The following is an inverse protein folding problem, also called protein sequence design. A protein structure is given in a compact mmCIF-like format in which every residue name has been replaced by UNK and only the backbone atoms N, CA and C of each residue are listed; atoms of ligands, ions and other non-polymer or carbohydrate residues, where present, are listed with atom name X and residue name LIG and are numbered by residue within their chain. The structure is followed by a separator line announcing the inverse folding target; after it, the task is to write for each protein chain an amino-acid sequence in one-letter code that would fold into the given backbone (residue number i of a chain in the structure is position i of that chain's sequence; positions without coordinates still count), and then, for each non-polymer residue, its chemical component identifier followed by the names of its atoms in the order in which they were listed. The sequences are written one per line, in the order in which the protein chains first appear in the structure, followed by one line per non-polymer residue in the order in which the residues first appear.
data_IF_179792324289
#
_entry.id   IF_179792324289
#
_cell.length_a   1.000
_cell.length_b   1.000
_cell.length_c   1.000
_cell.angle_alpha   90.00
_cell.angle_beta   90.00
_cell.angle_gamma   90.00
#
_symmetry.space_group_name_H-M   'P 1'
#
loop_
_entity.id
_entity.type
_entity.pdbx_description
1 polymer ?
#
# COMPACT_ATOMS: atom_id res chain seq x y z
N UNK A 1 -4.50 6.39 -5.66
CA UNK A 1 -3.79 6.81 -6.88
C UNK A 1 -3.35 5.52 -6.27
N UNK A 2 -2.60 4.68 -7.55
CA UNK A 2 -1.79 3.21 -7.55
C UNK A 2 -0.54 3.81 -8.11
N UNK A 3 0.30 3.14 -7.38
CA UNK A 3 1.95 3.32 -8.03
C UNK A 3 2.67 1.98 -7.26
N UNK A 4 3.77 1.74 -7.80
CA UNK A 4 4.86 0.54 -7.61
C UNK A 4 4.87 0.93 -5.97
N UNK A 5 6.30 2.11 -5.74
CA UNK A 5 6.74 1.90 -4.26
C UNK A 5 5.72 2.90 -3.57
N UNK A 6 5.50 3.90 -3.69
CA UNK A 6 4.83 5.52 -2.99
C UNK A 6 5.32 7.06 -3.83
N UNK A 7 5.22 7.69 -3.07
CA UNK A 7 5.54 9.12 -3.84
C UNK A 7 6.56 9.78 -2.40
N UNK A 8 6.74 10.98 -3.24
CA UNK A 8 7.41 11.96 -2.31
C UNK A 8 6.81 13.18 -1.45
N UNK A 9 6.75 12.81 -0.31
CA UNK A 9 6.10 13.59 0.42
C UNK A 9 6.43 15.38 0.59
N UNK A 10 5.31 16.27 0.09
CA UNK A 10 5.59 17.67 -0.08
C UNK A 10 6.00 18.04 -1.66
N UNK A 11 5.60 16.82 -2.30
CA UNK A 11 6.00 16.79 -4.02
C UNK A 11 4.66 16.40 -4.45
N UNK A 12 3.54 17.82 -5.10
CA UNK A 12 2.46 17.54 -5.49
C UNK A 12 2.08 15.79 -6.65
N UNK A 13 1.40 15.75 -6.65
CA UNK A 13 1.01 13.63 -7.39
C UNK A 13 1.25 14.36 -8.72
N UNK A 14 0.67 15.26 -9.00
CA UNK A 14 1.36 15.28 -10.78
C UNK A 14 2.92 15.57 -10.86
N UNK A 15 3.66 16.14 -9.78
CA UNK A 15 4.66 16.35 -10.21
C UNK A 15 5.20 15.31 -9.51
N UNK A 16 5.69 13.92 -9.15
CA UNK A 16 6.13 12.88 -8.80
C UNK A 16 7.27 12.18 -9.95
N UNK A 17 8.53 12.02 -9.01
CA UNK A 17 9.38 11.44 -9.93
C UNK A 17 9.39 9.74 -10.55
N UNK A 18 9.69 9.53 -11.78
CA UNK A 18 9.39 8.25 -11.75
C UNK A 18 10.51 7.14 -10.51
N UNK A 19 11.51 8.19 -11.17
CA UNK A 19 12.43 7.02 -9.71
C UNK A 19 12.07 6.72 -8.49
N UNK A 20 11.03 8.47 -7.80
CA UNK A 20 10.60 7.99 -6.66
C UNK A 20 9.77 7.26 -6.88
N UNK A 21 9.14 7.08 -7.13
CA UNK A 21 7.51 6.43 -7.60
C UNK A 21 7.58 5.16 -7.85
N UNK A 22 9.17 4.76 -8.08
CA UNK A 22 9.50 3.13 -8.18
C UNK A 22 10.56 2.67 -7.42
N UNK A 23 10.94 3.59 -6.27
CA UNK A 23 11.93 3.19 -5.54
C UNK A 23 12.22 3.65 -4.22
N UNK A 24 11.18 4.23 -3.72
CA UNK A 24 10.85 5.46 -2.12
C UNK A 24 10.34 4.27 -1.50
N UNK A 25 11.40 4.32 0.08
CA UNK A 25 10.91 3.73 1.25
C UNK A 25 10.51 4.55 1.89
N UNK A 26 11.30 4.83 3.26
CA UNK A 26 10.93 5.42 4.66
C UNK A 26 10.31 6.77 4.15
N UNK A 27 10.96 7.48 3.44
CA UNK A 27 10.61 8.56 3.43
C UNK A 27 9.38 9.07 2.57
N UNK A 28 8.86 8.00 2.20
CA UNK A 28 6.88 8.23 2.20
C UNK A 28 6.35 7.33 3.41
N UNK A 29 6.88 5.97 3.86
CA UNK A 29 6.52 5.26 4.72
C UNK A 29 6.25 5.61 6.27
N UNK A 30 7.38 6.40 6.58
CA UNK A 30 7.08 7.02 7.67
C UNK A 30 6.84 8.49 7.63
N UNK A 31 6.36 8.69 6.88
CA UNK A 31 5.91 11.00 6.80
C UNK A 31 4.48 10.32 7.26
N UNK A 32 3.74 11.29 7.85
CA UNK A 32 2.46 11.40 8.62
C UNK A 32 1.81 12.90 7.82
N UNK A 33 2.34 13.39 6.96
CA UNK A 33 1.59 14.44 6.23
C UNK A 33 0.59 13.63 5.44
N UNK A 34 -0.66 14.94 5.18
CA UNK A 34 -1.79 14.09 3.86
C UNK A 34 -1.07 14.18 2.42
N UNK A 35 -1.37 13.02 1.73
CA UNK A 35 -0.32 13.54 0.43
C UNK A 35 -1.39 13.98 -0.47
N UNK A 36 -3.22 14.51 -0.14
CA UNK A 36 -3.79 14.57 -1.06
C UNK A 36 -4.84 13.52 -1.56
N UNK A 37 -4.35 12.20 -1.83
CA UNK A 37 -5.28 10.96 -1.95
C UNK A 37 -4.55 9.93 -1.41
N UNK A 38 -5.20 8.83 -1.17
CA UNK A 38 -4.45 7.95 -0.39
C UNK A 38 -3.80 6.99 -1.38
N UNK A 39 -2.85 6.67 -1.21
CA UNK A 39 -1.93 6.54 -2.15
C UNK A 39 -1.69 4.66 -1.76
N UNK A 40 -2.09 3.45 -3.16
CA UNK A 40 -2.03 2.19 -2.99
C UNK A 40 -0.46 1.87 -3.49
N UNK A 41 -0.25 1.20 -3.01
CA UNK A 41 1.61 0.83 -3.14
C UNK A 41 1.69 -0.62 -2.85
N UNK A 42 2.80 -1.02 -3.59
CA UNK A 42 3.98 -2.11 -2.79
C UNK A 42 5.05 -1.94 -2.74
N UNK A 43 5.99 -2.77 -2.99
CA UNK A 43 7.17 -2.56 -3.15
C UNK A 43 8.52 -2.92 -1.72
N UNK A 44 7.77 -2.41 -0.58
CA UNK A 44 8.53 -2.81 0.41
C UNK A 44 7.87 -3.62 1.41
N UNK A 45 8.02 -4.62 1.59
CA UNK A 45 7.46 -5.75 2.23
C UNK A 45 6.94 -5.66 3.18
N UNK A 46 5.83 -6.60 3.90
CA UNK A 46 5.35 -5.84 5.71
C UNK A 46 4.55 -7.35 5.55
N UNK A 47 4.63 -8.14 6.66
CA UNK A 47 3.96 -9.05 7.41
C UNK A 47 2.72 -9.11 7.32
N UNK A 48 2.09 -7.95 7.12
CA UNK A 48 0.38 -7.90 6.91
C UNK A 48 0.54 -6.96 6.50
N UNK A 49 -1.23 -6.83 5.26
CA UNK A 49 -1.31 -5.44 4.64
C UNK A 49 -1.37 -4.19 5.47
N UNK A 50 -0.94 -3.19 4.89
CA UNK A 50 -1.44 -1.36 5.47
C UNK A 50 -2.27 -0.78 5.12
N UNK A 51 -3.08 -0.51 5.87
CA UNK A 51 -4.32 0.55 5.68
C UNK A 51 -4.25 1.83 6.78
N UNK A 52 -4.28 3.56 6.22
CA UNK A 52 -4.25 4.53 6.78
C UNK A 52 -5.04 5.29 6.19
N UNK A 53 -5.30 6.91 6.85
CA UNK A 53 -5.61 7.55 5.97
C UNK A 53 -4.61 8.41 4.68
N UNK A 54 -3.41 7.57 4.60
CA UNK A 54 -2.25 7.96 3.59
C UNK A 54 -2.76 6.83 2.80
N UNK A 55 -2.39 6.29 2.92
CA UNK A 55 -1.48 4.88 2.23
C UNK A 55 -2.78 3.25 2.57
N UNK A 56 -2.49 2.55 1.34
CA UNK A 56 -2.82 1.17 1.64
C UNK A 56 -1.46 0.24 0.80
N UNK A 57 -0.70 -0.59 1.95
CA UNK A 57 -0.10 -1.11 1.40
C UNK A 57 -0.17 -2.43 1.37
N UNK A 58 0.28 -3.13 -0.03
CA UNK A 58 -0.40 -4.90 -0.42
C UNK A 58 0.75 -5.58 -0.62
N UNK A 59 1.77 -5.28 -0.24
CA UNK A 59 3.17 -6.27 -0.81
C UNK A 59 3.80 -6.88 0.90
N UNK A 60 2.75 -8.28 0.30
CA UNK A 60 3.17 -9.32 1.80
C UNK A 60 4.48 -10.12 1.57
N UNK A 61 5.27 -9.31 0.66
CA UNK A 61 6.45 -10.59 0.53
C UNK A 61 6.42 -11.99 0.05
N UNK A 62 5.22 -12.29 -1.15
CA UNK A 62 5.16 -13.26 -1.39
C UNK A 62 6.03 -14.27 -2.10
N UNK A 63 6.96 -13.70 -2.41
CA UNK A 63 8.25 -14.90 -3.05
C UNK A 63 8.75 -14.66 -1.83
N UNK A 64 8.94 -14.37 -0.28
CA UNK A 64 9.45 -15.24 0.53
C UNK A 64 8.73 -15.80 1.26
N UNK A 65 7.02 -15.34 1.47
CA UNK A 65 6.77 -15.61 2.26
C UNK A 65 5.43 -16.86 1.83
N UNK A 66 5.24 -16.40 1.36
CA UNK A 66 4.02 -17.48 0.27
C UNK A 66 2.60 -16.54 0.41
N UNK A 67 2.73 -15.78 0.90
CA UNK A 67 2.13 -15.19 1.17
C UNK A 67 1.61 -13.81 0.10
N UNK A 68 0.16 -13.67 -0.67
CA UNK A 68 0.08 -12.81 -1.78
C UNK A 68 -1.14 -12.34 -1.64
N UNK A 69 -1.34 -11.21 -1.04
CA UNK A 69 -2.28 -9.95 -0.34
C UNK A 69 -2.72 -9.22 -1.94
N UNK A 70 -3.91 -9.16 -2.11
CA UNK A 70 -5.14 -8.26 -3.19
C UNK A 70 -6.04 -7.56 -2.05
N UNK A 71 -6.48 -6.49 -2.61
CA UNK A 71 -7.37 -5.25 -1.83
C UNK A 71 -8.46 -5.16 -3.07
N UNK A 72 -9.86 -5.33 -2.57
CA UNK A 72 -11.02 -4.80 -2.86
C UNK A 72 -11.34 -3.38 -2.24
N UNK A 73 -11.25 -2.59 -3.40
CA UNK A 73 -12.17 -1.24 -3.04
C UNK A 73 -12.89 -0.98 -3.47
N UNK A 74 -14.62 -0.48 -2.53
CA UNK A 74 -15.21 -0.03 -3.06
C UNK A 74 -16.32 0.81 -1.82
N UNK A 75 -16.33 1.91 -2.16
CA UNK A 75 -16.74 3.34 -2.21
C UNK A 75 -15.32 3.38 -0.88
N UNK A 76 -16.06 3.88 0.54
CA UNK A 76 -14.70 4.00 1.82
C UNK A 76 -14.16 2.44 1.93
N UNK A 77 -14.81 1.59 1.49
CA UNK A 77 -14.37 0.37 2.12
C UNK A 77 -13.44 -0.32 1.39
N UNK A 78 -12.28 -0.96 2.26
CA UNK A 78 -11.49 -1.64 2.03
C UNK A 78 -11.35 -3.26 2.39
N UNK A 79 -11.14 -4.64 1.04
CA UNK A 79 -10.92 -5.61 1.54
C UNK A 79 -9.79 -6.22 1.66
N UNK A 80 -9.28 -6.81 2.71
CA UNK A 80 -8.11 -7.57 1.92
C UNK A 80 -8.02 -9.32 2.06
N UNK A 81 -7.62 -10.05 0.95
CA UNK A 81 -7.85 -11.27 0.54
C UNK A 81 -6.23 -11.55 0.39
N UNK A 82 -6.09 -12.43 1.46
CA UNK A 82 -4.50 -13.24 0.93
C UNK A 82 -4.38 -14.38 1.00
N UNK A 83 -3.50 -15.24 0.20
CA UNK A 83 -3.04 -16.39 -0.19
C UNK A 83 -2.47 -16.73 0.99
N UNK A 84 -1.61 -18.33 0.67
CA UNK A 84 -1.02 -18.58 1.97
C UNK A 84 -1.90 -19.59 2.91
N UNK A 85 -0.71 -19.94 3.84
CA UNK A 85 -1.48 -21.23 4.72
C UNK A 85 -2.45 -21.04 5.53
N UNK A 86 -3.17 -20.02 5.76
CA UNK A 86 -4.57 -20.27 6.39
C UNK A 86 -5.37 -20.18 5.16
N UNK A 87 -6.89 -20.55 5.07
CA UNK A 87 -7.67 -20.40 4.78
C UNK A 87 -7.99 -18.66 4.48
N UNK A 88 -8.24 -18.81 2.98
CA UNK A 88 -8.05 -17.14 2.26
C UNK A 88 -9.43 -16.41 3.39
N UNK A 89 -9.14 -15.68 4.05
CA UNK A 89 -9.94 -14.52 4.65
C UNK A 89 -10.40 -13.29 4.10
N UNK A 90 -10.85 -12.59 4.19
CA UNK A 90 -11.31 -11.27 3.69
C UNK A 90 -11.17 -10.26 5.25
N UNK A 91 -10.48 -9.96 5.13
CA UNK A 91 -10.85 -8.18 6.30
C UNK A 91 -11.01 -7.27 5.92
N UNK A 92 -12.32 -6.73 6.27
CA UNK A 92 -12.42 -5.81 5.80
C UNK A 92 -12.17 -4.75 6.68
N UNK A 93 -11.57 -3.45 6.19
CA UNK A 93 -10.72 -2.24 7.03
C UNK A 93 -11.39 -0.78 6.74
N UNK A 94 -12.25 -0.28 7.71
CA UNK A 94 -12.82 1.02 7.55
C UNK A 94 -12.56 2.37 8.28
N UNK A 95 -12.30 3.61 7.63
CA UNK A 95 -11.57 4.44 8.48
C UNK A 95 -12.59 5.06 9.94
#
# INVERSE_FOLDING_TARGET
MFVHAGVRPGVELDQQSEYDMLWIRDAFLNDTRPLGAVVVHGHTPASQPHRDSRRVGLDTGAYISGQLTAARFEHEAVEFLSTGVAATKATAVRD
#
